data_IF_288079809549
#
_entry.id   IF_288079809549
#
_cell.length_a   1.000
_cell.length_b   1.000
_cell.length_c   1.000
_cell.angle_alpha   90.00
_cell.angle_beta   90.00
_cell.angle_gamma   90.00
#
_symmetry.space_group_name_H-M   'P 1'
#
loop_
_entity.id
_entity.type
_entity.pdbx_description
1 polymer ?
#
# COMPACT_ATOMS: atom_id res chain seq x y z
N UNK A 1 3.28 6.99 4.72
CA UNK A 1 4.24 8.03 5.35
C UNK A 1 5.15 6.18 5.31
N UNK A 2 4.76 5.24 5.91
CA UNK A 2 6.16 4.02 5.96
C UNK A 2 6.63 3.50 4.68
N UNK A 3 5.34 3.52 3.74
CA UNK A 3 5.91 3.19 2.37
C UNK A 3 6.13 4.43 1.70
N UNK A 4 6.44 5.17 2.55
CA UNK A 4 7.44 6.24 1.93
C UNK A 4 8.93 6.39 2.53
N UNK A 5 9.03 5.41 3.47
CA UNK A 5 10.20 5.31 3.74
C UNK A 5 10.85 4.13 2.61
N UNK A 6 10.35 3.28 2.21
CA UNK A 6 10.60 2.81 1.10
C UNK A 6 11.24 3.71 0.23
N UNK A 7 11.04 4.42 -0.11
CA UNK A 7 11.32 5.64 -1.92
C UNK A 7 12.51 6.53 -1.17
N UNK A 8 12.94 6.65 0.35
CA UNK A 8 14.29 7.32 0.40
C UNK A 8 15.40 5.86 0.27
N UNK A 9 15.20 4.41 0.11
CA UNK A 9 15.87 3.66 -0.23
C UNK A 9 15.91 3.32 -2.07
N UNK A 10 15.52 4.03 -2.97
CA UNK A 10 15.14 3.57 -4.01
C UNK A 10 16.15 3.13 -4.81
N UNK A 11 17.05 3.84 -5.03
CA UNK A 11 18.51 3.59 -5.74
C UNK A 11 18.63 2.24 -5.66
N UNK A 12 18.99 1.94 -4.12
CA UNK A 12 19.26 0.38 -3.56
C UNK A 12 18.28 -0.52 -3.99
N UNK A 13 17.44 -0.70 -3.84
CA UNK A 13 16.18 -1.20 -4.04
C UNK A 13 15.74 -1.39 -5.95
N UNK A 14 16.01 -0.37 -6.98
CA UNK A 14 16.19 -0.56 -7.42
C UNK A 14 17.46 -1.86 -8.28
N UNK A 15 17.65 -2.03 -7.55
CA UNK A 15 19.17 -3.41 -8.07
C UNK A 15 17.86 -4.64 -8.00
N UNK A 16 17.37 -4.72 -6.59
CA UNK A 16 16.79 -5.94 -5.61
C UNK A 16 15.33 -5.88 -7.08
N UNK A 17 15.00 -5.21 -7.38
CA UNK A 17 14.02 -5.13 -8.35
C UNK A 17 14.26 -5.90 -9.63
N UNK A 18 14.89 -6.10 -10.26
CA UNK A 18 15.74 -6.42 -11.14
C UNK A 18 16.35 -7.46 -10.85
N UNK A 19 16.50 -8.20 -9.76
CA UNK A 19 17.30 -9.80 -8.87
C UNK A 19 15.90 -10.28 -8.86
N UNK A 20 15.98 -11.38 -9.90
CA UNK A 20 14.51 -12.09 -9.36
C UNK A 20 14.50 -12.91 -8.55
N UNK A 21 16.03 -13.11 -7.83
CA UNK A 21 16.53 -14.42 -6.97
C UNK A 21 15.65 -13.82 -5.01
N UNK A 22 15.79 -12.83 -5.44
CA UNK A 22 14.93 -11.88 -4.46
C UNK A 22 13.65 -11.71 -4.23
N UNK A 23 13.26 -12.21 -2.86
CA UNK A 23 11.52 -12.39 -2.70
C UNK A 23 11.43 -10.80 -2.33
N UNK A 24 10.99 -10.13 -3.07
CA UNK A 24 10.17 -8.79 -2.42
C UNK A 24 8.52 -9.26 -1.70
N UNK A 25 8.47 -8.67 -0.55
CA UNK A 25 7.30 -8.42 0.34
C UNK A 25 7.21 -7.79 0.82
N UNK A 26 5.70 -6.95 0.54
CA UNK A 26 5.44 -5.95 2.03
C UNK A 26 4.30 -6.10 3.00
N UNK A 27 4.11 -5.56 3.62
CA UNK A 27 3.19 -5.67 4.99
C UNK A 27 2.41 -4.82 4.80
N UNK A 28 0.87 -5.01 4.95
CA UNK A 28 0.40 -3.87 5.20
C UNK A 28 -0.48 -3.72 6.50
N UNK A 29 -1.07 -2.37 7.14
CA UNK A 29 -1.69 -2.46 8.30
C UNK A 29 -3.30 -2.93 8.15
N UNK A 30 -3.26 -4.24 8.65
CA UNK A 30 -5.54 -4.60 8.74
C UNK A 30 -5.87 -4.16 9.73
N UNK A 31 -5.36 -3.42 10.87
CA UNK A 31 -6.05 -2.51 11.75
C UNK A 31 -6.81 -3.62 12.27
N UNK A 32 -8.15 -3.69 12.65
CA UNK A 32 -9.03 -4.85 12.83
C UNK A 32 -9.51 -5.53 12.46
N UNK A 33 -8.57 -5.94 11.53
CA UNK A 33 -9.44 -6.94 9.89
C UNK A 33 -9.67 -6.11 9.10
N UNK A 34 -9.15 -6.46 7.93
CA UNK A 34 -10.02 -5.98 6.78
C UNK A 34 -11.53 -6.63 6.18
N UNK A 35 -12.29 -7.51 6.74
CA UNK A 35 -13.83 -7.75 6.69
C UNK A 35 -13.98 -6.68 7.61
N UNK A 36 -13.29 -5.98 8.17
CA UNK A 36 -14.08 -4.94 9.28
C UNK A 36 -14.69 -3.46 8.71
N UNK A 37 -14.11 -3.41 7.85
CA UNK A 37 -14.20 -1.78 7.08
C UNK A 37 -12.64 -0.87 8.11
N UNK A 38 -12.48 -1.26 8.68
CA UNK A 38 -11.56 -0.48 9.85
C UNK A 38 -10.21 -0.96 9.86
N UNK A 39 -9.76 -0.43 8.49
CA UNK A 39 -7.88 -0.54 8.26
C UNK A 39 -6.96 0.05 7.43
N UNK A 40 -5.87 -0.27 6.84
CA UNK A 40 -5.25 0.45 6.07
C UNK A 40 -4.78 -0.34 5.16
N UNK A 41 -4.85 -1.28 4.98
CA UNK A 41 -4.43 -2.29 3.73
C UNK A 41 -5.26 -1.80 2.23
N UNK A 42 -4.38 -0.84 1.82
CA UNK A 42 -4.97 -0.19 0.49
C UNK A 42 -4.32 -0.97 -0.40
N UNK A 43 -3.28 -1.78 -0.83
CA UNK A 43 -2.92 -2.66 -1.72
C UNK A 43 -3.84 -3.78 -1.58
N UNK A 44 -4.43 -4.37 -0.83
CA UNK A 44 -5.37 -5.63 -1.25
C UNK A 44 -6.62 -5.14 -1.08
N UNK A 45 -7.61 -3.96 -0.83
CA UNK A 45 -8.88 -3.52 -0.98
C UNK A 45 -8.78 -2.26 -1.53
N UNK A 46 -7.85 -1.53 -1.86
CA UNK A 46 -8.00 -0.32 -2.28
C UNK A 46 -8.22 -0.42 -4.21
N UNK A 47 -8.82 0.61 -4.99
CA UNK A 47 -9.26 0.69 -6.04
C UNK A 47 -8.33 1.68 -6.73
N UNK A 48 -8.10 1.56 -8.04
CA UNK A 48 -7.84 2.95 -8.61
C UNK A 48 -8.38 4.55 -8.56
N UNK A 49 -7.48 5.13 -8.20
CA UNK A 49 -8.07 6.79 -8.31
C UNK A 49 -6.91 7.69 -7.99
N UNK A 50 -7.40 8.86 -7.91
CA UNK A 50 -6.45 10.13 -8.13
C UNK A 50 -6.79 10.61 -5.91
N UNK A 51 -5.52 10.92 -5.51
CA UNK A 51 -5.19 11.56 -4.55
C UNK A 51 -4.11 12.32 -4.63
N UNK A 52 -3.95 13.96 -4.19
CA UNK A 52 -3.06 15.01 -3.76
C UNK A 52 -2.12 14.73 -5.52
N UNK A 53 -3.03 14.32 -6.88
CA UNK A 53 -2.19 15.03 -7.61
C UNK A 53 -1.51 13.36 -8.37
N UNK A 54 -1.60 12.02 -7.62
CA UNK A 54 -1.22 11.18 -8.22
C UNK A 54 -2.31 10.18 -8.22
N UNK A 55 -2.50 9.36 -9.04
CA UNK A 55 -3.30 8.03 -9.39
C UNK A 55 -2.94 6.64 -8.76
N UNK A 56 -2.89 6.21 -8.00
CA UNK A 56 -2.80 5.42 -7.17
C UNK A 56 -3.81 4.19 -6.78
N UNK A 57 -3.13 3.30 -5.92
CA UNK A 57 -4.69 2.80 -5.16
C UNK A 57 -4.94 3.62 -3.56
N UNK A 58 -6.08 3.70 -3.75
CA UNK A 58 -6.81 4.01 -2.21
C UNK A 58 -8.01 3.23 -2.04
N UNK A 59 -8.26 3.42 -0.63
CA UNK A 59 -9.34 3.37 0.31
C UNK A 59 -10.61 4.12 -0.56
N UNK A 60 -12.06 3.64 -1.01
CA UNK A 60 -12.69 4.25 -1.61
C UNK A 60 -13.94 3.80 -1.08
N UNK A 61 -14.80 4.63 -1.42
CA UNK A 61 -16.41 3.68 -0.86
C UNK A 61 -17.00 3.84 -2.53
N UNK A 62 -18.28 3.20 -2.13
CA UNK A 62 -18.82 2.45 -3.35
C UNK A 62 -19.23 4.31 -4.78
N UNK A 63 -18.91 5.35 -3.85
CA UNK A 63 -19.36 6.45 -4.91
C UNK A 63 -18.05 6.84 -5.35
N UNK A 64 -16.77 6.29 -4.72
CA UNK A 64 -15.54 6.69 -5.17
C UNK A 64 -15.01 8.06 -4.45
N UNK A 65 -15.81 8.37 -2.94
CA UNK A 65 -14.93 8.85 -1.88
C UNK A 65 -14.01 8.19 -1.04
N UNK A 66 -13.13 8.63 -0.91
CA UNK A 66 -11.70 8.70 -0.20
C UNK A 66 -12.31 8.16 1.18
N UNK A 67 -12.13 6.81 1.55
CA UNK A 67 -12.33 6.02 3.20
C UNK A 67 -11.61 6.73 4.17
N UNK A 68 -11.79 6.63 5.18
CA UNK A 68 -10.65 6.72 6.33
C UNK A 68 -9.86 5.80 6.50
N UNK A 69 -8.96 5.57 6.68
CA UNK A 69 -7.98 4.64 6.98
C UNK A 69 -7.72 4.34 8.46
N UNK A 70 -7.58 3.41 8.88
CA UNK A 70 -7.39 2.52 10.43
C UNK A 70 -6.26 1.80 10.65
N UNK A 71 -5.30 2.65 11.86
CA UNK A 71 -4.27 1.53 12.65
C UNK A 71 -3.69 2.33 13.42
N UNK A 72 -3.38 1.24 14.55
CA UNK A 72 -2.69 2.03 15.68
C UNK A 72 -1.08 2.17 15.34
N UNK A 73 -0.98 1.71 14.34
CA UNK A 73 0.56 2.49 13.67
C UNK A 73 0.40 3.88 13.26
N UNK A 74 0.88 5.11 13.74
CA UNK A 74 0.48 6.30 13.21
C UNK A 74 1.03 6.96 11.88
N UNK A 75 1.85 5.58 11.34
CA UNK A 75 2.74 5.92 10.19
C UNK A 75 1.84 5.44 8.66
N UNK A 76 1.24 4.24 9.38
CA UNK A 76 0.55 3.69 8.85
C UNK A 76 -0.85 3.96 8.25
N UNK A 77 -1.56 4.82 8.71
CA UNK A 77 -2.89 5.04 8.97
C UNK A 77 -3.41 6.28 7.55
N UNK A 78 -3.04 5.44 6.55
CA UNK A 78 -3.30 6.51 5.22
C UNK A 78 -3.79 5.70 4.12
N UNK A 79 -4.91 6.32 3.45
CA UNK A 79 -5.79 5.51 2.58
C UNK A 79 -5.46 5.50 0.99
N UNK A 80 -4.18 6.05 0.89
CA UNK A 80 -3.56 5.70 -0.31
C UNK A 80 -1.99 4.93 -0.26
N UNK A 81 -1.45 4.52 -1.35
CA UNK A 81 -0.17 4.12 -1.21
C UNK A 81 0.37 4.49 -2.69
N UNK A 82 2.10 4.65 -2.48
CA UNK A 82 2.86 5.48 -3.22
C UNK A 82 2.52 4.43 -5.29
N UNK A 83 2.63 4.98 -5.82
CA UNK A 83 2.81 4.61 -7.29
C UNK A 83 3.38 3.30 -7.39
N UNK A 84 4.45 3.40 -7.13
CA UNK A 84 5.54 2.25 -7.32
C UNK A 84 5.01 1.07 -7.05
N UNK A 85 4.22 1.42 -5.25
CA UNK A 85 4.08 -0.27 -4.52
C UNK A 85 3.08 -1.09 -5.44
N UNK A 86 1.81 0.36 -5.65
CA UNK A 86 0.94 0.15 -6.88
C UNK A 86 1.59 -0.91 -8.06
N UNK A 87 2.48 -0.53 -9.03
CA UNK A 87 3.06 -1.37 -9.90
C UNK A 87 3.89 -1.98 -9.68
N UNK A 88 4.61 -2.57 -8.72
CA UNK A 88 5.12 -3.81 -8.04
C UNK A 88 3.89 -5.16 -7.86
N UNK A 89 2.79 -4.49 -7.46
CA UNK A 89 1.70 -5.02 -7.31
C UNK A 89 1.67 -5.70 -8.22
N UNK A 90 0.95 -4.30 -9.26
CA UNK A 90 0.42 -4.92 -10.69
C UNK A 90 0.90 -6.03 -11.86
N UNK A 91 2.34 -5.89 -11.39
CA UNK A 91 3.33 -6.21 -12.27
C UNK A 91 3.75 -8.04 -11.84
N UNK A 92 3.09 -8.50 -10.51
CA UNK A 92 3.63 -9.37 -9.83
C UNK A 92 4.88 -9.52 -9.12
N UNK A 93 5.87 -8.51 -8.94
CA UNK A 93 7.55 -8.38 -8.57
C UNK A 93 7.58 -8.84 -7.01
N UNK A 94 6.46 -7.67 -6.17
CA UNK A 94 5.79 -7.85 -4.94
C UNK A 94 5.15 -8.80 -4.58
N UNK A 95 5.06 -9.20 -3.84
CA UNK A 95 3.88 -10.05 -2.74
C UNK A 95 3.68 -9.14 -1.67
N UNK A 96 1.91 -9.11 -1.28
CA UNK A 96 1.55 -8.24 -0.57
C UNK A 96 0.54 -8.98 0.42
N UNK A 97 0.79 -8.55 1.73
CA UNK A 97 0.10 -9.11 2.66
C UNK A 97 -0.50 -8.22 3.60
N UNK A 98 -1.69 -7.96 4.60
CA UNK A 98 -2.23 -7.47 5.79
C UNK A 98 -1.75 -7.84 6.77
N UNK A 99 -1.85 -7.33 7.78
CA UNK A 99 -1.54 -7.88 9.59
C UNK A 99 -2.48 -7.07 10.14
N UNK A 100 -3.53 -7.64 10.96
CA UNK A 100 -3.67 -6.93 12.36
C UNK A 100 -3.32 -5.75 13.31
N UNK A 101 -3.25 -5.31 13.72
CA UNK A 101 -2.87 -4.43 14.83
C UNK A 101 -3.02 -5.73 16.31
#
# INVERSE_FOLDING_TARGET
>A
MCLLIGLCYFDHLKKLVEDKSVRMIGVEAAGDGVETGRHSATITEGRIGVLHGAMSLLLQDKYGQVEEAHSISACLDYPGVGPEHSYFKEIGRAEYSAVTD
#
